data_IF_428981502631
#
_entry.id   IF_428981502631
#
_cell.length_a   1.000
_cell.length_b   1.000
_cell.length_c   1.000
_cell.angle_alpha   90.00
_cell.angle_beta   90.00
_cell.angle_gamma   90.00
#
_symmetry.space_group_name_H-M   'P 1'
#
loop_
_entity.id
_entity.type
_entity.pdbx_description
1 polymer ?
#
# COMPACT_ATOMS: atom_id res chain seq x y z
N UNK A 1 23.15 9.42 24.79
CA UNK A 1 21.62 9.50 24.38
C UNK A 1 21.57 8.15 24.00
N UNK A 2 21.52 7.51 22.90
CA UNK A 2 21.84 6.60 21.60
C UNK A 2 21.57 5.08 22.75
N UNK A 3 22.77 5.10 23.51
CA UNK A 3 23.01 3.77 24.27
C UNK A 3 21.87 3.48 25.07
N UNK A 4 20.95 4.70 25.71
CA UNK A 4 19.99 4.07 26.55
C UNK A 4 18.75 3.84 26.13
N UNK A 5 18.69 4.21 24.97
CA UNK A 5 17.05 3.81 23.92
C UNK A 5 17.98 2.54 23.49
N UNK A 6 18.56 1.77 23.29
CA UNK A 6 18.88 0.72 22.82
C UNK A 6 18.66 -0.34 24.05
N UNK A 7 19.33 0.18 25.23
CA UNK A 7 18.76 -0.76 26.20
C UNK A 7 17.75 -0.57 26.75
N UNK A 8 16.93 0.06 26.58
CA UNK A 8 15.21 0.54 26.57
C UNK A 8 14.88 -0.79 25.77
N UNK A 9 14.91 -0.66 24.47
CA UNK A 9 14.23 -1.25 23.61
C UNK A 9 14.86 -2.87 23.94
N UNK A 10 15.71 -3.16 24.20
CA UNK A 10 15.85 -4.33 24.20
C UNK A 10 15.08 -4.98 26.07
N UNK A 11 15.19 -3.89 26.59
CA UNK A 11 14.66 -4.35 28.03
C UNK A 11 13.05 -4.50 28.08
N UNK A 12 12.61 -4.11 27.06
CA UNK A 12 10.88 -4.11 26.70
C UNK A 12 10.49 -4.60 25.95
N UNK A 13 11.44 -5.53 24.63
CA UNK A 13 11.42 -6.56 24.15
C UNK A 13 10.83 -7.65 24.68
N UNK A 14 11.66 -8.02 26.23
CA UNK A 14 12.20 -9.27 26.87
C UNK A 14 10.90 -9.16 27.73
N UNK A 15 10.92 -8.25 28.30
CA UNK A 15 9.60 -8.02 29.15
C UNK A 15 8.46 -8.13 28.94
N UNK A 16 7.81 -7.15 27.83
CA UNK A 16 6.76 -6.66 27.65
C UNK A 16 6.16 -6.96 25.78
N UNK A 17 6.96 -7.91 24.98
CA UNK A 17 6.73 -8.34 24.01
C UNK A 17 5.28 -8.18 22.95
N UNK A 18 4.51 -8.54 23.99
CA UNK A 18 3.46 -8.37 23.51
C UNK A 18 2.77 -6.74 23.08
N UNK A 19 3.43 -5.80 23.74
CA UNK A 19 3.21 -4.53 23.54
C UNK A 19 4.19 -3.62 22.55
N UNK A 20 5.42 -3.93 22.55
CA UNK A 20 6.91 -3.72 21.76
C UNK A 20 6.16 -4.11 20.45
N UNK A 21 5.22 -5.62 20.03
CA UNK A 21 5.40 -5.68 18.47
C UNK A 21 4.14 -5.29 18.06
N UNK A 22 3.15 -5.30 18.15
CA UNK A 22 2.17 -4.02 17.80
C UNK A 22 2.55 -2.76 17.72
N UNK A 23 3.12 -2.11 18.12
CA UNK A 23 3.91 -0.67 18.11
C UNK A 23 5.16 -0.47 16.70
N UNK A 24 6.01 -1.79 16.61
CA UNK A 24 6.75 -1.65 15.83
C UNK A 24 5.82 -2.27 14.08
N UNK A 25 4.93 -3.15 14.36
CA UNK A 25 4.28 -3.95 13.58
C UNK A 25 3.02 -2.36 12.92
N UNK A 26 2.11 -1.46 13.50
CA UNK A 26 1.55 -1.05 13.18
C UNK A 26 2.68 0.65 12.73
N UNK A 27 3.53 0.97 13.50
CA UNK A 27 5.03 1.58 13.01
C UNK A 27 4.71 1.57 11.19
N UNK A 28 5.47 0.42 10.92
CA UNK A 28 5.62 -0.48 10.02
C UNK A 28 4.63 -0.19 9.27
N UNK A 29 3.06 -0.27 9.39
CA UNK A 29 2.01 -0.74 8.10
C UNK A 29 1.97 0.59 8.06
N UNK A 30 2.53 2.13 8.40
CA UNK A 30 2.06 3.01 8.05
C UNK A 30 3.41 4.02 7.26
N UNK A 31 4.68 3.20 7.98
CA UNK A 31 5.72 3.88 7.08
C UNK A 31 6.21 3.75 5.45
N UNK A 32 5.74 2.06 5.81
CA UNK A 32 6.09 1.36 4.44
C UNK A 32 5.25 1.43 3.18
N UNK A 33 4.15 1.98 2.85
CA UNK A 33 3.13 2.20 1.97
C UNK A 33 3.79 3.54 1.26
N UNK A 34 3.88 4.27 2.51
CA UNK A 34 4.64 5.96 2.00
C UNK A 34 6.09 5.80 1.20
N UNK A 35 6.99 4.65 1.62
CA UNK A 35 8.27 4.52 0.77
C UNK A 35 8.53 3.72 -0.09
N UNK A 36 7.80 2.61 -0.24
CA UNK A 36 7.78 1.25 -1.30
C UNK A 36 7.49 1.85 -2.26
N UNK A 37 8.22 0.93 -3.64
CA UNK A 37 8.04 1.68 -4.83
C UNK A 37 6.47 0.88 -5.44
N UNK A 38 6.73 0.30 -4.77
CA UNK A 38 5.03 -1.01 -5.37
C UNK A 38 3.87 -0.68 -5.17
N UNK A 39 3.53 0.32 -4.52
CA UNK A 39 2.32 0.69 -3.66
C UNK A 39 1.58 1.63 -4.87
N UNK A 40 1.99 2.26 -5.77
CA UNK A 40 1.75 2.34 -7.43
C UNK A 40 0.73 1.52 -7.92
N UNK A 41 1.70 0.48 -7.96
CA UNK A 41 1.12 -0.70 -9.10
C UNK A 41 -0.28 -1.32 -8.04
N UNK A 42 -0.26 -1.23 -7.08
CA UNK A 42 -1.36 -1.97 -6.25
C UNK A 42 -2.30 -1.09 -6.70
N UNK A 43 -2.53 0.60 -6.92
CA UNK A 43 -3.43 1.39 -7.56
C UNK A 43 -4.16 1.33 -8.87
N UNK A 44 -2.66 0.85 -9.25
CA UNK A 44 -3.19 0.29 -11.31
C UNK A 44 -3.71 -0.72 -11.29
N UNK A 45 -3.73 -1.68 -10.95
CA UNK A 45 -4.31 -3.01 -10.86
C UNK A 45 -5.88 -2.86 -10.66
N UNK A 46 -5.94 -1.88 -9.36
CA UNK A 46 -7.47 -1.79 -8.85
C UNK A 46 -8.05 -0.80 -9.93
N UNK A 47 -7.44 0.15 -10.58
CA UNK A 47 -8.13 0.59 -11.63
C UNK A 47 -8.35 -0.03 -13.00
N UNK A 48 -7.40 -1.08 -12.99
CA UNK A 48 -7.31 -1.74 -14.83
C UNK A 48 -8.32 -2.88 -14.24
N UNK A 49 -8.95 -3.49 -12.88
CA UNK A 49 -10.19 -4.16 -12.90
C UNK A 49 -11.36 -3.95 -13.31
N UNK A 50 -11.88 -4.48 -14.21
CA UNK A 50 -13.55 -3.72 -15.24
C UNK A 50 -14.83 -4.51 -13.97
N UNK A 51 -15.21 -3.74 -12.95
CA UNK A 51 -15.83 -4.79 -11.96
C UNK A 51 -17.44 -4.15 -13.01
N UNK A 52 -17.17 -3.53 -13.62
CA UNK A 52 -18.58 -2.93 -14.37
C UNK A 52 -18.32 -3.20 -15.58
N UNK A 53 -19.39 -3.24 -16.52
CA UNK A 53 -19.72 -4.02 -18.13
C UNK A 53 -19.08 -1.82 -18.33
N UNK A 54 -17.89 -2.12 -19.13
CA UNK A 54 -17.47 -1.01 -20.12
C UNK A 54 -18.75 -0.50 -21.03
N UNK A 55 -18.88 0.60 -20.81
CA UNK A 55 -19.97 0.97 -21.53
C UNK A 55 -18.99 1.18 -22.87
N UNK A 56 -19.54 1.01 -24.23
CA UNK A 56 -19.11 0.64 -25.07
C UNK A 56 -19.03 1.75 -25.84
N UNK A 57 -18.00 2.56 -25.47
CA UNK A 57 -17.64 4.12 -26.36
C UNK A 57 -18.58 5.42 -25.99
N UNK A 58 -17.81 6.57 -25.85
CA UNK A 58 -18.51 7.92 -26.14
C UNK A 58 -19.11 7.50 -27.15
N UNK A 59 -20.47 7.90 -27.29
CA UNK A 59 -21.60 8.03 -28.33
C UNK A 59 -20.84 9.63 -28.78
N UNK A 60 -19.99 9.88 -29.33
CA UNK A 60 -19.37 10.61 -29.94
C UNK A 60 -19.12 10.24 -31.85
N UNK A 61 -20.07 10.85 -32.79
CA UNK A 61 -19.48 10.99 -33.93
C UNK A 61 -18.50 11.25 -34.32
N UNK A 62 -17.18 10.44 -35.03
CA UNK A 62 -15.92 10.77 -35.55
C UNK A 62 -14.87 10.46 -34.81
N UNK A 63 -15.06 10.12 -33.81
CA UNK A 63 -13.26 9.74 -33.42
C UNK A 63 -13.18 8.27 -32.33
N UNK A 64 -12.61 7.05 -33.29
CA UNK A 64 -12.37 5.78 -33.16
C UNK A 64 -11.31 5.69 -32.52
N UNK A 65 -11.07 6.00 -31.59
CA UNK A 65 -9.53 4.79 -30.92
C UNK A 65 -9.94 4.77 -29.05
N UNK A 66 -9.92 3.35 -28.35
CA UNK A 66 -9.05 2.10 -28.80
C UNK A 66 -10.25 1.29 -28.74
N UNK A 67 -10.12 -0.02 -29.58
CA UNK A 67 -10.67 -1.19 -29.16
C UNK A 67 -9.53 -2.31 -28.72
N UNK A 68 -10.01 -3.67 -28.28
CA UNK A 68 -10.24 -4.08 -27.05
C UNK A 68 -9.43 -4.83 -26.64
N UNK A 69 -8.94 -4.54 -25.46
CA UNK A 69 -8.20 -5.76 -24.48
C UNK A 69 -8.26 -7.01 -24.86
N UNK A 70 -7.35 -7.28 -25.18
CA UNK A 70 -7.27 -8.71 -25.78
C UNK A 70 -6.46 -9.27 -24.65
#
# INVERSE_FOLDING_TARGET
MARRLVVYLKDAWTKEPVWVSPFTIGGLAIILPAVSPFTKYATMINQAMPYNYPAYGPHEIGKEYYLPMK
#
